data_IF_501267053541
#
_entry.id   IF_501267053541
#
_cell.length_a   1.000
_cell.length_b   1.000
_cell.length_c   1.000
_cell.angle_alpha   90.00
_cell.angle_beta   90.00
_cell.angle_gamma   90.00
#
_symmetry.space_group_name_H-M   'P 1'
#
loop_
_entity.id
_entity.type
_entity.pdbx_description
1 polymer ?
#
# COMPACT_ATOMS: atom_id res chain seq x y z
N UNK A 1 -26.73 17.58 28.98
CA UNK A 1 -26.54 18.47 27.36
C UNK A 1 -27.74 18.04 26.49
N UNK A 2 -27.68 18.84 25.50
CA UNK A 2 -29.31 18.23 24.65
C UNK A 2 -28.52 17.73 23.57
N UNK A 3 -29.37 16.14 23.17
CA UNK A 3 -28.58 15.18 22.45
C UNK A 3 -28.40 15.79 21.04
N UNK A 4 -28.40 16.67 20.50
CA UNK A 4 -28.15 17.82 19.38
C UNK A 4 -26.53 18.03 19.48
N UNK A 5 -26.37 19.00 20.42
CA UNK A 5 -25.06 18.92 20.79
C UNK A 5 -24.20 17.87 20.42
N UNK A 6 -24.33 16.71 21.42
CA UNK A 6 -23.34 15.61 21.35
C UNK A 6 -23.97 14.89 19.98
N UNK A 7 -24.24 15.16 19.01
CA UNK A 7 -24.41 14.62 17.63
C UNK A 7 -23.55 15.75 16.48
N UNK A 8 -23.64 17.05 17.41
CA UNK A 8 -22.71 18.12 16.60
C UNK A 8 -21.30 17.64 16.73
N UNK A 9 -20.96 17.80 17.91
CA UNK A 9 -19.75 17.09 18.71
C UNK A 9 -18.94 15.78 18.07
N UNK A 10 -19.82 14.86 17.93
CA UNK A 10 -19.53 13.74 17.05
C UNK A 10 -19.32 13.49 15.52
N UNK A 11 -20.06 14.73 14.51
CA UNK A 11 -20.05 14.85 13.59
C UNK A 11 -18.85 15.93 13.29
N UNK A 12 -18.59 16.63 13.67
CA UNK A 12 -17.26 17.92 13.93
C UNK A 12 -16.11 16.92 13.98
N UNK A 13 -15.79 15.93 14.81
CA UNK A 13 -14.24 14.79 15.00
C UNK A 13 -14.43 14.22 13.73
N UNK A 14 -15.56 13.52 13.50
CA UNK A 14 -15.44 12.47 12.19
C UNK A 14 -15.27 13.23 10.84
N UNK A 15 -15.52 14.44 10.79
CA UNK A 15 -14.89 15.17 9.91
C UNK A 15 -13.57 15.91 9.92
N UNK A 16 -12.87 16.40 10.77
CA UNK A 16 -11.33 16.35 11.07
C UNK A 16 -10.84 15.23 11.27
N UNK A 17 -11.39 14.08 11.30
CA UNK A 17 -10.50 12.58 11.33
C UNK A 17 -10.53 12.24 9.61
N UNK A 18 -11.71 12.35 9.15
CA UNK A 18 -11.61 12.78 7.52
C UNK A 18 -10.40 13.08 6.66
N UNK A 19 -10.67 14.57 7.31
CA UNK A 19 -10.07 15.49 6.46
C UNK A 19 -8.32 14.90 6.53
N UNK A 20 -7.41 14.94 8.03
CA UNK A 20 -6.97 14.28 8.47
C UNK A 20 -6.24 12.86 7.41
N UNK A 21 -7.49 12.06 7.25
CA UNK A 21 -6.92 10.74 6.30
C UNK A 21 -6.89 10.83 4.99
N UNK A 22 -7.65 12.05 4.11
CA UNK A 22 -7.67 12.95 2.90
C UNK A 22 -6.54 13.34 2.68
N UNK A 23 -5.91 14.27 3.73
CA UNK A 23 -4.06 14.93 3.75
C UNK A 23 -3.35 13.94 3.40
N UNK A 24 -3.54 12.60 4.53
CA UNK A 24 -2.46 11.50 4.13
C UNK A 24 -2.50 10.56 3.11
N UNK A 25 -3.49 10.53 2.55
CA UNK A 25 -4.29 9.36 1.27
C UNK A 25 -3.41 10.36 0.06
N UNK A 26 -3.65 11.77 -0.02
CA UNK A 26 -2.72 12.54 -1.08
C UNK A 26 -1.47 12.79 -0.80
N UNK A 27 -0.63 12.49 0.12
CA UNK A 27 0.94 12.57 0.51
C UNK A 27 1.52 11.30 -0.33
N UNK A 28 0.40 9.95 -0.16
CA UNK A 28 0.88 8.46 -0.29
C UNK A 28 0.48 8.68 -1.71
N UNK A 29 -0.35 8.89 -2.65
CA UNK A 29 -0.55 9.30 -3.92
C UNK A 29 0.35 9.67 -4.86
N UNK A 30 1.22 11.14 -3.96
CA UNK A 30 2.28 11.52 -4.78
C UNK A 30 3.88 10.28 -4.59
N UNK A 31 3.21 9.63 -4.03
CA UNK A 31 4.68 8.77 -3.64
C UNK A 31 4.75 7.56 -4.49
N UNK A 32 3.07 7.36 -4.90
CA UNK A 32 3.47 5.98 -5.98
C UNK A 32 2.72 6.50 -7.21
N UNK A 33 2.89 8.16 -7.62
CA UNK A 33 2.75 8.45 -8.92
C UNK A 33 3.96 8.23 -9.72
N UNK A 34 5.15 8.02 -8.70
CA UNK A 34 6.67 7.51 -9.53
C UNK A 34 6.52 6.46 -9.77
N UNK A 35 6.18 5.26 -8.94
CA UNK A 35 6.37 3.84 -9.33
C UNK A 35 5.16 3.40 -10.53
N UNK A 36 4.09 4.52 -10.29
CA UNK A 36 3.15 4.17 -11.46
C UNK A 36 3.25 4.02 -12.90
N UNK A 37 4.37 4.81 -13.29
CA UNK A 37 4.39 5.06 -15.08
C UNK A 37 5.33 3.59 -15.16
N UNK A 38 6.28 3.16 -14.40
CA UNK A 38 6.58 1.70 -14.45
C UNK A 38 6.16 0.55 -14.58
N UNK A 39 5.05 0.12 -13.70
CA UNK A 39 3.98 -0.43 -13.57
C UNK A 39 2.93 -0.59 -14.74
N UNK A 40 2.82 0.71 -15.19
CA UNK A 40 1.93 0.94 -16.54
C UNK A 40 3.05 0.22 -17.55
N UNK A 41 4.09 0.97 -17.45
CA UNK A 41 4.89 -0.13 -19.28
C UNK A 41 4.82 -1.04 -18.98
N UNK A 42 5.50 -2.09 -17.76
CA UNK A 42 5.56 -3.40 -17.30
C UNK A 42 4.03 -4.28 -17.65
N UNK A 43 3.09 -3.88 -17.05
CA UNK A 43 2.11 -4.25 -17.78
C UNK A 43 1.14 -4.24 -18.87
N UNK A 44 1.86 -2.85 -19.69
CA UNK A 44 1.71 -2.72 -20.92
C UNK A 44 2.70 -3.78 -22.26
N UNK A 45 3.95 -4.01 -21.87
CA UNK A 45 4.83 -4.38 -22.24
C UNK A 45 4.40 -6.37 -22.25
N UNK A 46 4.25 -6.81 -21.26
CA UNK A 46 3.66 -7.90 -20.83
C UNK A 46 2.39 -8.48 -21.41
N UNK A 47 1.68 -7.28 -21.60
CA UNK A 47 -0.15 -7.73 -22.04
C UNK A 47 -0.92 -8.06 -20.67
N UNK A 48 -0.61 -7.69 -19.82
CA UNK A 48 -1.28 -7.90 -18.42
C UNK A 48 -2.05 -6.85 -17.76
N UNK A 49 -3.00 -6.93 -16.63
CA UNK A 49 -4.20 -5.94 -16.45
C UNK A 49 -4.04 -5.55 -15.29
N UNK A 50 -2.90 -5.94 -14.47
CA UNK A 50 -2.35 -4.94 -13.24
C UNK A 50 -0.59 -6.30 -13.40
N UNK A 51 0.11 -5.66 -11.98
CA UNK A 51 1.41 -6.55 -12.07
C UNK A 51 1.23 -7.65 -11.55
N UNK A 52 2.00 -8.36 -12.33
CA UNK A 52 1.74 -10.25 -11.80
C UNK A 52 3.55 -10.38 -11.97
N UNK A 53 3.95 -10.21 -10.16
CA UNK A 53 5.29 -10.14 -10.34
C UNK A 53 5.87 -12.22 -10.22
N UNK A 54 4.84 -12.70 -9.85
CA UNK A 54 4.89 -14.36 -9.85
C UNK A 54 3.73 -14.95 -10.08
N UNK A 55 3.38 -16.11 -10.67
CA UNK A 55 1.94 -16.60 -10.69
C UNK A 55 1.75 -17.53 -9.71
N UNK A 56 2.79 -17.71 -8.89
CA UNK A 56 2.37 -18.83 -7.68
C UNK A 56 1.92 -18.43 -6.91
N UNK A 57 2.40 -17.65 -6.23
CA UNK A 57 1.82 -17.15 -4.47
C UNK A 57 0.38 -16.39 -4.98
N UNK A 58 -0.70 -15.99 -4.42
CA UNK A 58 -1.78 -15.43 -4.41
C UNK A 58 -1.07 -13.69 -4.13
N UNK A 59 -0.19 -13.59 -3.53
CA UNK A 59 -0.08 -11.83 -2.72
C UNK A 59 1.05 -11.37 -3.89
N UNK A 60 1.94 -12.38 -4.48
CA UNK A 60 2.36 -12.12 -5.65
C UNK A 60 1.41 -11.90 -7.34
N UNK A 61 0.84 -12.36 -7.18
CA UNK A 61 -0.01 -12.18 -8.63
C UNK A 61 -0.64 -10.82 -9.06
N UNK A 62 -1.38 -10.43 -7.46
CA UNK A 62 -2.19 -9.23 -7.61
C UNK A 62 -2.10 -8.50 -6.07
N UNK A 63 -0.52 -7.39 -6.53
CA UNK A 63 -0.39 -7.26 -5.96
C UNK A 63 -1.28 -5.62 -5.48
N UNK A 64 -1.88 -5.31 -6.01
CA UNK A 64 -2.89 -4.34 -5.85
C UNK A 64 -4.09 -4.51 -5.45
N UNK A 65 -4.31 -5.41 -5.25
CA UNK A 65 -5.61 -6.33 -4.29
C UNK A 65 -5.34 -7.16 -3.44
N UNK A 66 -4.23 -7.61 -3.54
CA UNK A 66 -3.83 -8.58 -2.58
C UNK A 66 -3.59 -8.03 -0.90
N UNK A 67 -3.54 -8.43 -0.02
CA UNK A 67 -4.33 -8.33 1.44
C UNK A 67 -2.66 -8.68 2.37
N UNK A 68 -2.00 -7.65 2.91
CA UNK A 68 -0.69 -8.10 3.66
C UNK A 68 -0.74 -9.12 4.70
N UNK A 69 -1.50 -9.66 4.76
CA UNK A 69 -1.82 -10.48 5.45
C UNK A 69 -1.79 -11.86 4.75
N UNK A 70 -1.80 -11.83 3.63
CA UNK A 70 -2.20 -13.24 3.15
C UNK A 70 -0.99 -14.37 3.17
N UNK A 71 0.12 -14.50 3.31
CA UNK A 71 1.49 -14.43 3.75
C UNK A 71 1.86 -15.06 4.68
N UNK A 72 0.75 -14.87 5.45
CA UNK A 72 0.79 -15.07 6.88
C UNK A 72 -0.66 -15.74 7.19
N UNK A 73 -1.71 -16.16 6.29
CA UNK A 73 -2.31 -16.42 6.83
C UNK A 73 -2.76 -18.40 7.35
N UNK A 74 -1.36 -19.08 7.39
CA UNK A 74 -1.21 -20.37 7.34
C UNK A 74 -1.28 -20.52 9.16
N UNK A 75 -0.49 -21.52 9.46
CA UNK A 75 -0.28 -21.81 11.04
C UNK A 75 1.10 -21.19 11.93
N UNK A 76 1.01 -20.92 12.60
CA UNK A 76 2.61 -20.26 13.26
C UNK A 76 3.37 -21.47 12.39
N UNK A 77 4.71 -20.60 12.11
CA UNK A 77 5.64 -21.80 11.60
C UNK A 77 5.75 -22.79 10.65
N UNK A 78 4.21 -22.26 9.31
CA UNK A 78 4.38 -23.40 8.50
C UNK A 78 5.26 -22.69 7.22
N UNK A 79 6.28 -23.30 7.16
CA UNK A 79 6.86 -23.14 5.89
C UNK A 79 5.77 -23.03 4.30
N UNK A 80 6.28 -21.70 3.26
CA UNK A 80 5.51 -21.65 2.37
C UNK A 80 6.28 -22.52 1.19
N UNK A 81 5.28 -23.03 0.75
CA UNK A 81 5.48 -24.06 -0.56
C UNK A 81 5.60 -22.89 -1.79
N UNK A 82 5.40 -22.08 -1.97
CA UNK A 82 5.67 -20.78 -3.52
C UNK A 82 7.12 -20.65 -3.16
N UNK A 83 8.02 -20.86 -3.92
CA UNK A 83 9.35 -20.08 -3.94
C UNK A 83 8.99 -19.02 -4.34
N UNK A 84 8.66 -17.81 -4.39
CA UNK A 84 8.29 -16.94 -4.69
C UNK A 84 8.39 -16.21 -3.35
N UNK A 85 7.69 -16.19 -2.38
CA UNK A 85 8.06 -16.26 -0.76
C UNK A 85 8.92 -15.97 -0.32
N UNK A 86 10.06 -16.71 -0.94
CA UNK A 86 11.66 -16.45 -0.64
C UNK A 86 12.41 -15.48 -1.54
N UNK A 87 11.46 -15.34 -2.66
CA UNK A 87 12.53 -14.29 -3.26
C UNK A 87 12.76 -13.39 -3.63
N UNK A 88 11.81 -12.53 -2.87
CA UNK A 88 11.24 -11.26 -2.49
C UNK A 88 11.93 -10.98 -1.14
N UNK A 89 12.68 -9.58 -1.18
CA UNK A 89 12.58 -8.77 0.48
C UNK A 89 11.64 -8.11 0.35
N UNK A 90 11.73 -8.61 2.05
CA UNK A 90 10.59 -7.32 2.27
C UNK A 90 11.33 -5.78 2.09
N UNK A 91 10.19 -4.92 1.64
CA UNK A 91 10.11 -3.43 0.64
C UNK A 91 10.63 -2.60 1.79
N UNK A 92 12.05 -2.22 1.74
CA UNK A 92 13.16 -1.25 2.32
C UNK A 92 11.74 -0.20 3.13
N UNK A 93 11.57 -0.23 4.19
CA UNK A 93 11.03 1.06 5.06
C UNK A 93 11.81 2.40 4.53
N UNK A 94 12.16 2.70 3.65
CA UNK A 94 13.05 4.03 3.25
C UNK A 94 12.27 5.03 4.38
N UNK A 95 13.07 5.46 4.99
CA UNK A 95 12.94 6.22 6.45
C UNK A 95 13.71 7.39 5.27
N UNK A 96 12.64 8.28 5.16
CA UNK A 96 12.26 9.86 4.07
C UNK A 96 13.75 10.69 4.91
N UNK A 97 14.80 10.53 5.64
CA UNK A 97 15.87 11.41 5.92
C UNK A 97 16.80 11.43 5.32
N UNK A 98 16.62 11.69 3.82
CA UNK A 98 17.33 12.22 3.12
C UNK A 98 16.48 13.13 2.10
N UNK A 99 16.02 14.22 2.56
CA UNK A 99 15.94 15.56 2.08
C UNK A 99 16.57 16.88 2.61
N UNK A 100 18.06 16.96 2.45
CA UNK A 100 18.65 17.55 2.71
C UNK A 100 19.87 17.08 1.87
N UNK A 101 20.29 17.42 0.36
CA UNK A 101 21.51 17.73 -0.34
C UNK A 101 21.28 18.73 -1.62
N UNK A 102 20.94 19.75 -1.90
CA UNK A 102 20.93 19.83 -3.37
C UNK A 102 21.73 19.69 -4.03
N UNK A 103 21.64 19.19 -5.53
CA UNK A 103 22.97 18.57 -6.39
C UNK A 103 23.91 19.59 -6.54
N UNK A 104 25.21 19.73 -6.49
CA UNK A 104 26.38 20.27 -7.64
C UNK A 104 26.69 19.09 -8.83
#
# INVERSE_FOLDING_TARGET
MRPSKVLFIVVLFLVFVDAGLYLHARDQQKRYASSLEAIKIATAVLGLTDLCVSTEARYTRHPAVSDPIVPFMDHPGAIEHFPSGSFWAPPQIRKSLQSSAPEL
#
